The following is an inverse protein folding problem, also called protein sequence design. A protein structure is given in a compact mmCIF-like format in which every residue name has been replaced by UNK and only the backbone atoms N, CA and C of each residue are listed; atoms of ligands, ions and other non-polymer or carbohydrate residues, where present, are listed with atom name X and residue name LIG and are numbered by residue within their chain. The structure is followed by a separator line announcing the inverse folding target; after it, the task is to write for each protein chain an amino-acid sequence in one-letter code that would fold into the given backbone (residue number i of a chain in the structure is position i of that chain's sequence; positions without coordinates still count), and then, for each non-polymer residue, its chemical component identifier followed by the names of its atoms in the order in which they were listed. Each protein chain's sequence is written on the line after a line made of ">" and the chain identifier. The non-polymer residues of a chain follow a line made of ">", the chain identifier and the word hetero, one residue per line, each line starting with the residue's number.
data_IF_257314147915
#
_entry.id   IF_257314147915
#
_cell.length_a   1.000
_cell.length_b   1.000
_cell.length_c   1.000
_cell.angle_alpha   90.00
_cell.angle_beta   90.00
_cell.angle_gamma   90.00
#
_symmetry.space_group_name_H-M   'P 1'
#
loop_
_entity.id
_entity.type
_entity.pdbx_description
1 polymer ?
#
# COMPACT_ATOMS: atom_id res chain seq x y z
N UNK A 1 -11.21 -0.58 -7.43
CA UNK A 1 -11.84 -1.54 -7.47
C UNK A 1 -12.35 -2.35 -6.32
N UNK A 2 -13.37 -3.12 -6.12
CA UNK A 2 -13.61 -4.31 -5.09
C UNK A 2 -14.15 -5.50 -5.69
N UNK A 3 -13.18 -6.21 -5.50
CA UNK A 3 -13.15 -8.08 -5.80
C UNK A 3 -14.02 -8.75 -5.01
N UNK A 4 -14.82 -9.80 -5.38
CA UNK A 4 -15.09 -11.26 -4.57
C UNK A 4 -14.37 -11.68 -3.41
N UNK A 5 -14.68 -11.86 -2.71
CA UNK A 5 -13.74 -12.55 -1.43
C UNK A 5 -13.35 -13.57 -1.46
N UNK A 6 -13.42 -14.01 -2.49
CA UNK A 6 -12.96 -15.13 -2.74
C UNK A 6 -11.67 -15.42 -3.90
N UNK A 7 -11.18 -14.30 -4.32
CA UNK A 7 -10.55 -14.32 -5.30
C UNK A 7 -9.50 -13.59 -4.47
N UNK A 8 -8.29 -14.54 -5.52
CA UNK A 8 -6.65 -14.48 -4.81
C UNK A 8 -6.23 -12.76 -5.11
N UNK A 9 -5.87 -12.09 -4.60
CA UNK A 9 -4.93 -10.74 -5.55
C UNK A 9 -4.00 -10.99 -6.25
N UNK A 10 -3.34 -12.51 -6.73
CA UNK A 10 -2.60 -12.58 -7.89
C UNK A 10 -3.77 -12.02 -9.02
N UNK A 11 -5.01 -12.32 -9.16
CA UNK A 11 -6.24 -12.15 -10.41
C UNK A 11 -6.86 -10.69 -9.95
N UNK A 12 -6.51 -9.87 -9.50
CA UNK A 12 -6.93 -8.71 -9.00
C UNK A 12 -5.68 -7.93 -9.93
N UNK A 13 -4.89 -8.03 -10.09
CA UNK A 13 -3.57 -7.25 -9.87
C UNK A 13 -3.81 -6.87 -11.78
N UNK A 14 -3.68 -7.58 -12.69
CA UNK A 14 -4.15 -7.23 -14.14
C UNK A 14 -5.21 -6.01 -14.67
N UNK A 15 -6.45 -6.70 -14.02
CA UNK A 15 -7.47 -5.80 -13.86
C UNK A 15 -7.36 -4.20 -13.42
N UNK A 16 -6.82 -4.15 -12.21
CA UNK A 16 -6.81 -3.35 -11.17
C UNK A 16 -5.83 -2.13 -11.98
N UNK A 17 -4.32 -2.70 -12.52
CA UNK A 17 -3.63 -1.90 -13.43
C UNK A 17 -4.15 -1.68 -14.36
N UNK A 18 -4.86 -2.05 -15.44
CA UNK A 18 -5.87 -1.57 -16.36
C UNK A 18 -6.85 -0.24 -16.40
N UNK A 19 -7.61 -0.53 -14.67
CA UNK A 19 -8.24 0.72 -14.41
C UNK A 19 -7.47 1.74 -14.28
N UNK A 20 -6.39 1.51 -13.52
CA UNK A 20 -5.26 2.51 -13.21
C UNK A 20 -4.94 3.47 -14.69
N UNK A 21 -4.56 2.27 -15.39
CA UNK A 21 -4.06 3.22 -16.96
C UNK A 21 -5.21 3.89 -17.67
N UNK A 22 -6.67 3.69 -17.37
CA UNK A 22 -8.00 4.03 -18.52
C UNK A 22 -8.11 5.15 -17.45
N UNK A 23 -8.50 5.38 -16.06
CA UNK A 23 -8.46 6.53 -15.18
C UNK A 23 -7.73 7.77 -15.29
N UNK A 24 -6.52 7.32 -15.57
CA UNK A 24 -5.16 8.41 -15.45
C UNK A 24 -4.73 8.40 -17.20
N UNK A 25 -5.34 7.98 -18.30
CA UNK A 25 -4.79 7.81 -19.29
C UNK A 25 -3.10 7.58 -19.59
N UNK A 26 -2.56 6.67 -19.10
CA UNK A 26 -1.62 6.42 -18.83
C UNK A 26 -0.94 6.07 -19.96
N UNK A 27 0.36 6.62 -20.68
CA UNK A 27 0.82 7.13 -21.95
C UNK A 27 1.84 5.64 -21.84
N UNK A 28 2.25 5.62 -23.11
CA UNK A 28 3.96 4.56 -22.89
C UNK A 28 5.27 5.48 -22.05
N UNK A 29 5.00 6.50 -22.07
CA UNK A 29 5.87 7.41 -21.30
C UNK A 29 5.61 7.54 -20.32
N UNK A 30 4.50 7.32 -19.47
CA UNK A 30 4.12 7.57 -17.91
C UNK A 30 4.51 6.04 -17.27
N UNK A 31 4.07 4.85 -18.67
CA UNK A 31 4.38 3.77 -17.76
C UNK A 31 5.66 3.49 -17.37
N UNK A 32 6.54 3.94 -18.83
CA UNK A 32 8.31 3.35 -18.42
C UNK A 32 8.57 3.89 -17.14
N UNK A 33 8.44 5.27 -16.41
CA UNK A 33 8.45 6.08 -15.32
C UNK A 33 7.71 5.60 -13.81
N UNK A 34 7.15 5.20 -14.52
CA UNK A 34 5.44 4.17 -12.96
C UNK A 34 6.58 2.91 -12.80
N UNK A 35 6.66 3.12 -11.30
CA UNK A 35 7.04 1.70 -10.32
C UNK A 35 5.67 1.25 -10.01
N UNK A 36 5.75 -0.14 -9.96
CA UNK A 36 4.72 -1.12 -9.31
C UNK A 36 5.79 -1.71 -8.07
N UNK A 37 5.05 -1.24 -6.79
CA UNK A 37 5.53 -1.92 -5.51
C UNK A 37 4.66 -3.16 -4.93
N UNK A 38 4.74 -4.04 -5.02
CA UNK A 38 4.24 -5.25 -5.20
C UNK A 38 4.15 -6.50 -4.13
N UNK A 39 3.50 -6.79 -2.79
CA UNK A 39 3.92 -7.86 -2.06
C UNK A 39 3.66 -9.33 -2.96
N UNK A 40 4.29 -10.47 -1.88
CA UNK A 40 4.73 -11.28 -2.43
C UNK A 40 2.89 -12.27 -2.37
N UNK A 41 1.74 -11.72 -2.28
CA UNK A 41 0.81 -11.89 -2.88
C UNK A 41 0.08 -12.21 -4.23
N UNK A 42 0.75 -10.31 -5.11
CA UNK A 42 0.77 -10.27 -6.13
C UNK A 42 1.94 -10.71 -7.36
N UNK A 43 2.83 -10.75 -6.43
CA UNK A 43 4.91 -11.22 -7.11
C UNK A 43 4.47 -12.45 -7.62
N UNK A 44 4.04 -12.73 -8.46
CA UNK A 44 3.74 -13.95 -9.68
C UNK A 44 4.35 -14.03 -10.62
N UNK A 45 5.62 -14.70 -11.55
CA UNK A 45 5.79 -14.44 -12.41
C UNK A 45 5.28 -13.96 -14.01
N UNK A 46 3.69 -14.72 -14.08
CA UNK A 46 2.97 -13.87 -14.91
C UNK A 46 2.76 -12.52 -14.75
N UNK A 47 2.49 -12.17 -13.64
CA UNK A 47 2.17 -10.82 -12.77
C UNK A 47 3.03 -9.92 -13.50
N UNK A 48 4.69 -10.10 -12.30
CA UNK A 48 5.72 -9.55 -13.72
C UNK A 48 5.94 -9.24 -14.78
N UNK A 49 5.96 -10.81 -15.43
CA UNK A 49 5.92 -10.84 -16.97
C UNK A 49 5.15 -9.48 -17.69
N UNK A 50 3.95 -9.92 -17.06
CA UNK A 50 3.23 -8.97 -17.74
C UNK A 50 2.80 -7.36 -18.00
N UNK A 51 3.98 -6.88 -16.68
CA UNK A 51 3.94 -5.77 -16.05
C UNK A 51 5.13 -5.23 -17.20
N UNK A 52 5.98 -5.71 -17.26
CA UNK A 52 7.09 -5.52 -17.51
C UNK A 52 7.00 -5.72 -19.37
N UNK A 53 5.90 -6.21 -19.64
CA UNK A 53 6.00 -6.13 -21.25
C UNK A 53 5.07 -5.04 -21.61
N UNK A 54 4.87 -4.66 -20.83
CA UNK A 54 3.85 -3.18 -20.64
C UNK A 54 4.98 -2.29 -20.07
N UNK A 55 6.13 -2.12 -20.20
CA UNK A 55 6.94 -0.97 -19.93
C UNK A 55 7.37 -0.36 -18.19
N UNK A 56 6.38 -1.19 -17.44
CA UNK A 56 6.44 -0.57 -16.05
C UNK A 56 7.75 -0.94 -15.17
N UNK A 57 8.12 -0.25 -14.61
CA UNK A 57 9.10 -0.79 -13.47
C UNK A 57 8.72 -1.23 -12.45
N UNK A 58 9.37 -2.73 -11.92
CA UNK A 58 9.25 -3.28 -10.74
C UNK A 58 9.97 -3.20 -9.17
N UNK A 59 9.70 -3.01 -8.32
CA UNK A 59 10.08 -3.59 -6.91
C UNK A 59 9.02 -4.30 -6.57
N UNK A 60 9.26 -5.76 -6.28
CA UNK A 60 8.49 -6.65 -6.10
C UNK A 60 8.99 -8.08 -5.23
N UNK A 61 7.85 -8.56 -3.95
CA UNK A 61 8.14 -9.53 -3.71
C UNK A 61 7.87 -10.95 -4.16
N UNK A 62 8.77 -12.17 -4.44
CA UNK A 62 8.53 -12.85 -5.16
C UNK A 62 7.71 -13.63 -4.31
N UNK A 63 6.41 -14.69 -5.06
CA UNK A 63 5.67 -15.56 -4.46
C UNK A 63 6.38 -16.59 -3.22
N UNK A 64 7.10 -17.27 -4.84
CA UNK A 64 7.59 -19.14 -4.57
C UNK A 64 8.22 -18.79 -3.08
N UNK A 65 8.23 -19.49 -1.86
CA UNK A 65 9.24 -19.87 -1.01
C UNK A 65 9.86 -20.76 -1.27
N UNK A 66 9.59 -21.83 -2.00
CA UNK A 66 10.26 -22.81 -2.55
C UNK A 66 11.89 -22.20 -3.03
N UNK A 67 11.17 -21.58 -3.96
CA UNK A 67 12.23 -20.18 -5.12
C UNK A 67 13.25 -19.50 -3.76
N UNK A 68 12.88 -18.92 -2.90
CA UNK A 68 13.36 -17.96 -1.82
C UNK A 68 14.35 -18.60 -0.89
N UNK A 69 13.99 -20.25 -1.26
CA UNK A 69 15.05 -21.07 -0.28
C UNK A 69 16.35 -21.72 -1.34
N UNK A 70 15.55 -22.14 -2.62
CA UNK A 70 16.99 -22.35 -3.55
C UNK A 70 17.86 -21.06 -3.95
N UNK A 71 16.99 -19.92 -3.86
CA UNK A 71 17.96 -18.95 -4.39
C UNK A 71 19.20 -18.23 -3.33
N UNK A 72 18.72 -18.61 -2.27
CA UNK A 72 19.36 -18.34 -0.77
C UNK A 72 20.94 -19.17 -0.72
N UNK A 73 20.26 -20.71 -1.18
CA UNK A 73 21.42 -21.54 -1.03
C UNK A 73 22.76 -20.69 -1.81
N UNK A 74 22.06 -19.50 -3.34
CA UNK A 74 23.14 -19.23 -4.12
C UNK A 74 23.94 -17.79 -3.80
N UNK A 75 23.22 -17.54 -2.81
CA UNK A 75 24.25 -16.25 -1.97
C UNK A 75 25.48 -16.38 -1.93
N UNK A 76 26.51 -16.06 -2.76
CA UNK A 76 27.77 -15.85 -2.30
C UNK A 76 28.49 -14.77 -1.15
N UNK A 77 27.66 -13.66 -0.84
CA UNK A 77 28.07 -12.74 0.05
C UNK A 77 26.73 -12.13 0.56
N UNK A 78 26.41 -12.25 2.34
CA UNK A 78 25.51 -11.76 3.31
C UNK A 78 26.06 -10.79 3.33
N UNK A 79 25.39 -9.69 3.37
CA UNK A 79 25.01 -8.40 4.51
C UNK A 79 24.39 -8.09 5.49
N UNK A 80 24.61 -8.03 6.48
CA UNK A 80 23.55 -7.23 7.55
C UNK A 80 23.03 -6.43 7.07
N UNK A 81 21.51 -6.99 7.12
CA UNK A 81 20.15 -6.08 6.67
C UNK A 81 19.63 -5.22 7.66
N UNK A 82 19.83 -5.75 8.89
CA UNK A 82 19.01 -5.52 10.46
C UNK A 82 19.27 -6.16 11.37
N UNK A 83 18.87 -6.00 12.25
CA UNK A 83 18.84 -7.25 13.56
C UNK A 83 17.97 -8.42 13.10
N UNK A 84 18.62 -9.21 13.22
CA UNK A 84 18.27 -10.78 12.92
C UNK A 84 17.89 -10.95 11.21
N UNK A 85 18.34 -9.99 10.16
CA UNK A 85 18.31 -10.55 9.06
C UNK A 85 19.39 -10.00 7.98
N UNK A 86 19.50 -10.56 6.71
CA UNK A 86 20.88 -10.48 6.12
C UNK A 86 20.26 -10.68 4.87
N UNK A 87 21.07 -9.96 3.71
CA UNK A 87 20.58 -9.35 2.50
C UNK A 87 21.67 -9.93 1.60
N UNK A 88 21.52 -10.51 0.26
CA UNK A 88 22.54 -10.85 -0.43
C UNK A 88 22.12 -10.85 -1.98
N UNK A 89 22.61 -10.34 -2.94
CA UNK A 89 22.59 -10.34 -4.48
C UNK A 89 22.70 -11.65 -4.99
N UNK A 90 21.78 -12.35 -5.88
CA UNK A 90 21.70 -13.25 -6.47
C UNK A 90 21.82 -12.90 -8.03
N UNK A 91 21.66 -13.93 -8.66
CA UNK A 91 21.57 -13.92 -10.16
C UNK A 91 20.37 -14.52 -10.53
N UNK A 92 19.71 -14.39 -11.15
CA UNK A 92 18.00 -14.74 -11.22
C UNK A 92 18.51 -16.08 -12.13
N UNK A 93 17.92 -17.33 -11.35
CA UNK A 93 17.74 -18.53 -12.39
C UNK A 93 16.64 -18.78 -13.13
N UNK A 94 15.78 -17.50 -13.37
CA UNK A 94 14.20 -17.63 -14.02
C UNK A 94 14.43 -16.12 -14.94
N UNK A 95 13.42 -16.17 -16.36
CA UNK A 95 13.41 -15.38 -16.94
C UNK A 95 11.68 -14.16 -16.91
N UNK A 96 12.07 -13.21 -16.88
CA UNK A 96 10.62 -12.23 -16.50
C UNK A 96 10.77 -11.75 -18.54
N UNK A 97 11.25 -11.71 -19.20
CA UNK A 97 11.49 -11.32 -20.70
C UNK A 97 11.94 -9.92 -20.31
N UNK A 98 12.53 -9.22 -19.07
CA UNK A 98 13.82 -8.28 -19.01
C UNK A 98 14.30 -8.34 -18.45
N UNK A 99 15.97 -7.70 -18.25
CA UNK A 99 16.72 -7.62 -17.01
C UNK A 99 16.48 -7.16 -16.00
N UNK A 100 16.28 -7.82 -14.39
CA UNK A 100 16.14 -7.70 -13.45
C UNK A 100 17.35 -7.91 -12.28
N UNK A 101 17.44 -7.21 -11.08
CA UNK A 101 18.32 -7.84 -10.53
C UNK A 101 16.81 -8.95 -8.96
N UNK A 102 17.74 -10.12 -8.41
CA UNK A 102 17.21 -10.64 -7.06
C UNK A 102 17.79 -10.46 -6.35
N UNK A 103 17.35 -9.58 -5.27
CA UNK A 103 17.66 -9.71 -3.87
C UNK A 103 16.99 -10.66 -2.70
N UNK A 104 17.79 -11.23 -1.99
CA UNK A 104 17.57 -12.48 -1.18
C UNK A 104 17.69 -11.71 0.53
N UNK A 105 16.63 -12.35 1.24
CA UNK A 105 16.57 -11.67 2.48
C UNK A 105 16.61 -13.27 3.39
N UNK A 106 17.54 -13.20 4.18
CA UNK A 106 17.36 -14.51 5.24
C UNK A 106 16.88 -13.59 7.04
N UNK A 107 15.76 -14.14 7.17
CA UNK A 107 15.55 -13.66 8.65
C UNK A 107 15.62 -14.98 9.49
N UNK A 108 15.95 -14.74 11.04
CA UNK A 108 16.20 -15.79 11.86
C UNK A 108 14.63 -15.29 12.94
N UNK A 109 13.88 -16.36 12.93
CA UNK A 109 12.48 -15.76 13.49
C UNK A 109 12.04 -17.27 14.31
N UNK A 110 12.13 -17.13 15.48
CA UNK A 110 11.65 -18.36 16.13
C UNK A 110 12.42 -19.59 15.96
N UNK A 111 14.02 -19.40 16.26
CA UNK A 111 14.64 -20.97 16.37
C UNK A 111 14.61 -21.18 14.32
N UNK A 112 14.02 -20.84 13.49
CA UNK A 112 14.33 -20.97 12.21
C UNK A 112 14.20 -19.67 11.46
N UNK A 113 14.98 -20.09 10.50
CA UNK A 113 15.41 -19.33 8.89
C UNK A 113 14.48 -19.35 8.35
N UNK A 114 14.07 -18.07 7.66
CA UNK A 114 13.13 -17.69 7.00
C UNK A 114 13.37 -16.66 5.45
N UNK A 115 13.53 -17.22 4.42
CA UNK A 115 13.96 -16.83 3.33
C UNK A 115 12.39 -16.54 2.40
N UNK A 116 12.92 -15.10 1.56
CA UNK A 116 12.65 -14.26 1.02
C UNK A 116 12.98 -13.73 -0.30
N UNK A 117 12.69 -13.50 -1.60
CA UNK A 117 13.27 -13.25 -2.65
C UNK A 117 12.22 -11.45 -3.09
N UNK A 118 12.96 -10.74 -3.32
CA UNK A 118 12.84 -9.27 -4.08
C UNK A 118 13.21 -9.20 -5.57
N UNK A 119 12.60 -8.63 -6.44
CA UNK A 119 12.63 -8.69 -8.10
C UNK A 119 12.62 -7.30 -8.39
N UNK A 120 13.73 -6.64 -8.63
CA UNK A 120 13.68 -5.24 -9.24
C UNK A 120 14.01 -5.18 -10.82
N UNK A 121 13.84 -3.73 -11.53
CA UNK A 121 14.07 -3.13 -12.74
C UNK A 121 14.68 -2.24 -12.39
N UNK A 122 14.98 -2.04 -10.94
CA UNK A 122 15.94 -0.66 -10.65
C UNK A 122 17.35 -0.82 -10.25
N UNK A 123 17.98 0.03 -10.55
CA UNK A 123 18.84 -0.13 -9.65
C UNK A 123 19.72 0.59 -8.30
N UNK A 124 19.79 0.00 -7.25
CA UNK A 124 20.47 0.77 -6.22
C UNK A 124 21.87 1.15 -5.71
N UNK A 125 22.16 1.53 -5.09
CA UNK A 125 23.11 1.90 -4.62
C UNK A 125 23.90 0.77 -3.25
N UNK A 126 22.66 -0.10 -2.74
CA UNK A 126 22.78 -0.84 -1.35
C UNK A 126 21.62 -1.87 -1.56
N UNK A 127 21.92 -2.75 -1.32
CA UNK A 127 20.94 -3.66 -0.49
C UNK A 127 19.85 -3.21 0.57
N UNK A 128 20.41 -2.28 1.12
CA UNK A 128 19.37 -1.62 2.38
C UNK A 128 18.97 -0.54 1.72
N UNK A 129 19.27 -0.08 1.57
CA UNK A 129 18.93 1.28 0.07
C UNK A 129 17.55 0.46 -0.79
N UNK A 130 17.97 -0.30 -1.34
CA UNK A 130 16.56 -1.58 -2.01
C UNK A 130 15.72 -1.98 -0.74
N UNK A 131 16.18 -2.23 0.41
CA UNK A 131 14.98 -3.20 1.07
C UNK A 131 13.86 -1.86 2.20
N UNK A 132 15.09 -0.68 2.14
CA UNK A 132 14.22 0.42 2.77
C UNK A 132 13.20 1.32 1.68
N UNK A 133 13.21 1.15 0.36
CA UNK A 133 12.50 1.37 -0.86
C UNK A 133 11.56 0.55 -0.64
N UNK A 134 11.75 -0.54 -0.39
CA UNK A 134 10.46 -1.74 -0.74
C UNK A 134 9.74 -1.61 0.49
N UNK A 135 10.51 -1.32 1.79
CA UNK A 135 9.82 -1.27 3.30
C UNK A 135 8.43 -0.01 3.31
N UNK A 136 9.17 1.19 2.54
CA UNK A 136 7.56 2.60 2.70
C UNK A 136 6.88 2.21 1.68
N UNK A 137 6.80 1.20 1.15
CA UNK A 137 5.18 0.62 0.69
C UNK A 137 3.97 0.66 2.38
N UNK A 138 4.36 -0.09 2.69
CA UNK A 138 4.12 -0.50 4.30
C UNK A 138 3.60 1.43 5.09
N UNK A 139 4.28 2.05 4.85
CA UNK A 139 4.31 3.14 5.70
C UNK A 139 2.71 4.25 5.47
N UNK A 140 2.69 3.93 4.04
CA UNK A 140 1.61 4.79 3.63
C UNK A 140 0.04 3.87 2.88
N UNK A 141 0.37 2.94 2.47
CA UNK A 141 -0.57 1.96 1.65
C UNK A 141 -1.34 1.13 3.41
N UNK A 142 -0.27 0.34 3.97
CA UNK A 142 -0.68 -0.26 4.87
C UNK A 142 -1.73 0.52 5.96
N UNK A 143 -0.93 1.73 6.25
CA UNK A 143 -1.41 2.86 7.03
C UNK A 143 -3.10 3.49 6.78
N UNK A 144 -2.95 3.27 5.47
CA UNK A 144 -4.23 3.76 4.94
C UNK A 144 -4.76 2.85 5.19
N UNK A 145 -5.05 1.64 4.64
CA UNK A 145 -6.14 0.69 5.13
C UNK A 145 -6.36 0.30 6.81
N UNK A 146 -5.70 0.72 7.82
CA UNK A 146 -5.84 0.59 9.05
C UNK A 146 -6.56 1.34 9.45
N UNK A 147 -6.45 2.67 8.86
CA UNK A 147 -7.18 4.13 9.40
C UNK A 147 -8.58 3.57 8.65
N UNK A 148 -8.60 3.36 7.38
CA UNK A 148 -10.65 3.22 6.83
C UNK A 148 -10.78 2.08 7.87
N UNK A 149 -10.27 0.84 7.84
CA UNK A 149 -11.09 -0.21 8.76
C UNK A 149 -11.09 0.22 10.39
N UNK A 150 -9.92 0.49 11.10
CA UNK A 150 -10.57 1.68 12.62
C UNK A 150 -10.96 2.90 12.77
N UNK A 151 -10.68 3.93 11.91
CA UNK A 151 -10.83 5.18 11.84
C UNK A 151 -12.88 5.25 10.99
N UNK A 152 -12.46 4.65 10.00
CA UNK A 152 -14.20 4.96 9.18
C UNK A 152 -15.11 3.58 9.30
N UNK A 153 -14.07 2.57 9.95
CA UNK A 153 -14.86 1.28 10.08
C UNK A 153 -15.28 0.85 8.92
N UNK A 154 -14.85 0.89 7.73
CA UNK A 154 -14.77 -0.24 6.70
C UNK A 154 -15.07 -1.56 6.85
N UNK A 155 -14.29 -2.21 7.78
CA UNK A 155 -15.05 -3.91 7.81
C UNK A 155 -16.09 -3.75 8.79
N UNK A 156 -16.70 -3.15 9.45
CA UNK A 156 -18.10 -3.29 9.99
C UNK A 156 -19.05 -2.76 9.23
N UNK A 157 -18.79 -2.25 8.29
CA UNK A 157 -20.18 -1.85 7.30
C UNK A 157 -20.15 -2.99 5.99
N UNK A 158 -20.95 -4.29 6.52
CA UNK A 158 -21.20 -4.83 5.57
C UNK A 158 -22.90 -4.29 4.98
N UNK A 159 -22.94 -4.90 3.54
CA UNK A 159 -23.65 -4.75 2.35
C UNK A 159 -23.90 -5.95 1.70
N UNK A 160 -25.40 -6.31 1.72
CA UNK A 160 -25.50 -7.96 1.14
C UNK A 160 -25.51 -7.48 -0.30
N UNK A 161 -25.26 -6.02 -1.14
CA UNK A 161 -25.53 -5.93 -2.25
C UNK A 161 -24.17 -5.94 -2.81
N UNK A 162 -23.89 -6.45 -3.55
CA UNK A 162 -22.01 -6.01 -4.24
C UNK A 162 -22.05 -4.63 -4.71
N UNK A 163 -22.74 -3.78 -5.45
CA UNK A 163 -22.63 -2.71 -6.17
C UNK A 163 -22.96 -1.74 -4.65
N UNK A 164 -23.82 -2.02 -3.94
CA UNK A 164 -23.65 -1.28 -2.55
C UNK A 164 -22.49 -1.15 -1.56
N UNK A 165 -21.72 -2.63 -1.56
CA UNK A 165 -20.45 -2.59 -0.85
C UNK A 165 -19.65 -1.57 -1.41
N UNK A 166 -19.60 -1.48 -2.99
CA UNK A 166 -18.46 -1.10 -4.22
C UNK A 166 -18.48 0.46 -3.82
N UNK A 167 -19.77 0.79 -3.71
CA UNK A 167 -20.19 2.56 -3.63
C UNK A 167 -20.05 2.90 -2.01
N UNK A 168 -20.29 2.27 -0.96
CA UNK A 168 -19.49 1.90 0.45
C UNK A 168 -17.74 2.23 0.42
N UNK A 169 -16.89 1.96 -0.44
CA UNK A 169 -15.72 1.76 -0.06
C UNK A 169 -15.54 3.17 -1.37
N UNK A 170 -16.23 3.27 -2.09
CA UNK A 170 -15.71 4.40 -2.95
C UNK A 170 -15.97 5.89 -1.86
N UNK A 171 -16.93 5.49 -1.29
CA UNK A 171 -17.36 6.72 0.05
C UNK A 171 -16.29 6.89 0.77
N UNK A 172 -16.19 5.88 1.30
CA UNK A 172 -14.52 5.57 2.64
C UNK A 172 -13.65 6.30 1.71
N UNK A 173 -12.95 6.18 0.80
CA UNK A 173 -11.75 6.33 -0.10
C UNK A 173 -12.07 7.81 0.16
N UNK A 174 -13.45 8.55 -0.95
CA UNK A 174 -13.72 9.79 -0.85
C UNK A 174 -13.09 10.68 0.63
N UNK A 175 -14.33 10.12 1.94
CA UNK A 175 -13.88 10.81 3.18
C UNK A 175 -12.44 10.64 3.41
N UNK A 176 -12.06 9.71 3.52
CA UNK A 176 -10.33 9.70 3.84
C UNK A 176 -9.45 10.80 3.23
N UNK A 177 -9.87 10.83 1.91
CA UNK A 177 -8.99 12.08 1.04
C UNK A 177 -9.52 13.47 1.77
N UNK A 178 -10.89 13.44 2.26
CA UNK A 178 -11.17 14.87 2.40
C UNK A 178 -11.05 15.13 3.86
N UNK A 179 -10.16 13.85 5.21
CA UNK A 179 -9.94 13.90 6.19
C UNK A 179 -8.46 14.05 6.07
N UNK A 180 -7.98 13.84 4.95
CA UNK A 180 -6.70 13.88 4.90
C UNK A 180 -6.06 15.14 4.24
N UNK A 181 -6.95 15.77 3.58
CA UNK A 181 -6.94 17.51 3.53
C UNK A 181 -7.08 18.35 4.26
N UNK A 182 -8.73 18.23 5.24
CA UNK A 182 -8.63 18.54 6.52
C UNK A 182 -7.47 19.12 7.24
N UNK A 183 -6.68 17.44 7.80
CA UNK A 183 -5.24 17.12 8.39
C UNK A 183 -5.07 18.11 7.83
N UNK A 184 -4.35 18.20 6.83
CA UNK A 184 -3.11 19.12 6.14
C UNK A 184 -3.17 20.64 6.05
N UNK A 185 -4.94 20.67 5.77
CA UNK A 185 -4.94 22.19 5.64
C UNK A 185 -5.67 22.95 7.03
N UNK A 186 -6.26 22.64 7.62
CA UNK A 186 -7.07 23.01 9.13
C UNK A 186 -5.91 22.51 10.26
N UNK A 187 -5.53 21.58 10.35
CA UNK A 187 -4.85 20.83 11.68
C UNK A 187 -3.02 21.04 11.50
N UNK A 188 -3.09 21.75 10.82
CA UNK A 188 -1.54 22.05 10.14
C UNK A 188 -0.50 22.79 11.46
N UNK A 189 0.39 22.76 12.29
CA UNK A 189 0.58 23.48 13.48
C UNK A 189 0.16 23.08 14.41
N UNK A 190 -1.22 22.74 14.49
CA UNK A 190 -1.72 22.23 15.78
C UNK A 190 -1.33 21.19 16.55
N UNK A 191 -1.71 21.35 17.98
CA UNK A 191 -1.44 20.01 18.69
C UNK A 191 -2.19 18.50 18.08
N UNK A 192 -3.29 18.80 16.94
CA UNK A 192 -3.78 17.76 16.40
C UNK A 192 -3.26 17.16 14.67
N UNK A 193 -2.40 17.89 14.69
CA UNK A 193 -1.93 17.27 13.40
C UNK A 193 -1.01 15.85 13.45
N UNK A 194 -0.70 15.60 14.19
CA UNK A 194 -0.55 14.11 14.09
C UNK A 194 -1.26 12.65 14.50
N UNK A 195 -2.79 13.68 14.70
CA UNK A 195 -3.44 12.26 14.74
C UNK A 195 -3.98 11.70 13.95
N UNK A 196 -4.54 10.70 14.23
CA UNK A 196 -4.47 8.99 13.05
C UNK A 196 -6.25 9.53 12.79
N UNK A 197 -6.59 8.92 11.92
CA UNK A 197 -8.48 9.48 11.42
C UNK A 197 -9.02 8.75 12.21
N UNK A 198 -9.38 8.11 13.00
CA UNK A 198 -9.82 7.31 14.38
C UNK A 198 -10.03 8.46 15.37
N UNK A 199 -8.99 9.17 15.66
CA UNK A 199 -8.84 9.81 16.51
C UNK A 199 -9.63 11.34 16.47
N UNK A 200 -9.36 11.93 14.80
CA UNK A 200 -10.00 13.00 14.15
C UNK A 200 -11.50 12.62 14.20
N UNK A 201 -11.62 11.75 13.60
CA UNK A 201 -13.53 11.14 13.66
C UNK A 201 -13.98 11.12 15.40
N UNK A 202 -13.60 10.61 16.38
CA UNK A 202 -13.88 10.41 17.33
C UNK A 202 -14.06 11.93 18.29
N UNK A 203 -12.67 12.41 18.39
CA UNK A 203 -12.67 13.38 19.55
C UNK A 203 -12.49 14.78 19.31
N UNK A 204 -12.51 14.97 17.66
CA UNK A 204 -12.53 16.65 16.89
C UNK A 204 -14.40 16.29 16.86
N UNK A 205 -14.10 15.34 15.68
CA UNK A 205 -15.35 15.81 14.17
C UNK A 205 -16.80 15.58 15.41
N UNK A 206 -16.74 14.51 16.26
CA UNK A 206 -18.06 14.19 16.97
C UNK A 206 -18.21 15.07 17.93
N UNK A 207 -17.74 16.18 18.54
CA UNK A 207 -18.16 17.47 18.82
C UNK A 207 -20.05 17.66 18.58
N UNK A 208 -20.49 17.51 19.36
CA UNK A 208 -21.96 17.72 19.54
C UNK A 208 -21.76 19.70 19.35
N UNK A 209 -22.73 19.84 18.43
CA UNK A 209 -22.84 21.46 18.17
C UNK A 209 -24.54 21.87 17.98
N UNK A 210 -24.68 23.05 18.03
CA UNK A 210 -26.04 24.05 17.63
C UNK A 210 -25.35 24.59 16.05
N UNK A 211 -26.55 24.52 15.49
CA UNK A 211 -26.68 25.40 13.80
C UNK A 211 -27.31 26.05 13.90
N UNK A 212 -26.81 27.83 13.57
CA UNK A 212 -27.99 28.77 13.04
C UNK A 212 -27.74 28.72 11.84
N UNK A 213 -29.24 28.78 11.70
CA UNK A 213 -29.41 29.59 9.84
C UNK A 213 -30.47 30.47 9.66
N UNK A 214 -29.87 31.79 9.00
CA UNK A 214 -30.94 32.75 8.88
C UNK A 214 -31.29 32.86 7.33
N UNK A 215 -32.60 32.71 6.49
CA UNK A 215 -32.31 32.55 5.42
C UNK A 215 -31.85 31.36 4.64
N UNK A 216 -32.03 30.53 4.95
CA UNK A 216 -31.43 28.95 4.66
C UNK A 216 -30.01 28.72 4.39
N UNK A 217 -29.20 29.74 5.19
CA UNK A 217 -27.49 30.03 4.89
C UNK A 217 -27.27 29.79 6.22
N UNK A 218 -26.27 28.73 6.45
CA UNK A 218 -25.54 28.57 7.67
C UNK A 218 -25.04 29.77 8.48
N UNK A 219 -25.42 31.05 9.47
CA UNK A 219 -24.32 31.68 9.91
C UNK A 219 -23.48 31.58 10.73
N UNK A 220 -23.96 30.60 12.12
CA UNK A 220 -23.28 30.26 12.97
C UNK A 220 -23.26 28.65 13.74
N UNK A 221 -22.37 28.41 14.07
CA UNK A 221 -21.75 27.19 14.37
C UNK A 221 -21.16 27.22 16.29
N UNK A 222 -21.96 26.63 17.25
CA UNK A 222 -21.41 26.76 17.97
C UNK A 222 -21.11 25.53 18.57
N UNK A 223 -20.17 24.80 19.00
CA UNK A 223 -19.91 24.02 19.69
C UNK A 223 -19.78 23.81 20.79
N UNK A 224 -20.16 22.49 21.57
CA UNK A 224 -20.88 22.32 22.47
C UNK A 224 -19.11 21.28 22.93
N UNK A 225 -18.62 22.35 23.76
CA UNK A 225 -17.24 21.79 23.96
C UNK A 225 -17.75 21.17 25.54
N UNK A 226 -17.42 19.86 25.49
CA UNK A 226 -17.48 18.86 26.55
C UNK A 226 -15.94 18.96 27.49
N UNK A 227 -14.93 19.40 27.11
CA UNK A 227 -13.79 18.57 27.30
C UNK A 227 -12.82 19.84 27.64
N UNK A 228 -12.38 20.33 28.46
CA UNK A 228 -11.11 21.53 28.82
C UNK A 228 -10.07 20.44 28.55
#
# INVERSE_FOLDING_TARGET
>A
DLYAGNQLTMHCLQPGVLSVENSFELSDAHRKRTLYRLDGGAGTDENLRWLLKRDYQVLAKGFSGKRAHALAAQVSRWDLGGAQSWLGWVHPTFDLGRPISVLVRARHKQGKWKHSYYITTLTFPSKRAFLTTYNLRGGAEVAQFREDKSGLHLSARCKQRFVAQKALVLLTDLTHNLLADFRYRALAGSRFADWGLKRIVRDLLAIPGRLYFEDGQLKRVELLATHQ
#
